data_IF_375566000531
#
_entry.id   IF_375566000531
#
_cell.length_a   1.000
_cell.length_b   1.000
_cell.length_c   1.000
_cell.angle_alpha   90.00
_cell.angle_beta   90.00
_cell.angle_gamma   90.00
#
_symmetry.space_group_name_H-M   'P 1'
#
loop_
_entity.id
_entity.type
_entity.pdbx_description
1 polymer ?
#
# COMPACT_ATOMS: atom_id res chain seq x y z
N UNK A 1 -12.58 3.60 -0.38
CA UNK A 1 -11.35 4.36 -1.26
C UNK A 1 -11.34 3.44 -2.44
N UNK A 2 -10.58 3.84 -3.41
CA UNK A 2 -10.48 3.45 -4.91
C UNK A 2 -9.23 1.93 -4.56
N UNK A 3 -9.49 1.03 -5.48
CA UNK A 3 -8.21 0.32 -5.72
C UNK A 3 -7.21 0.84 -6.91
N UNK A 4 -6.41 1.49 -7.11
CA UNK A 4 -6.22 2.38 -7.96
C UNK A 4 -5.08 1.84 -8.94
N UNK A 5 -4.40 0.64 -8.32
CA UNK A 5 -2.83 0.08 -9.20
C UNK A 5 -2.61 -0.91 -8.36
N UNK A 6 -2.04 -2.01 -9.42
CA UNK A 6 -1.50 -3.43 -9.15
C UNK A 6 -0.30 -2.98 -9.03
N UNK A 7 0.99 -3.04 -7.76
CA UNK A 7 2.01 -3.03 -7.55
C UNK A 7 2.81 -4.41 -7.78
N UNK A 8 3.97 -4.27 -8.28
CA UNK A 8 4.87 -5.55 -8.78
C UNK A 8 5.97 -5.45 -7.93
N UNK A 9 6.69 -6.09 -7.35
CA UNK A 9 8.68 -6.38 -6.77
C UNK A 9 9.13 -5.87 -7.43
N UNK A 10 8.99 -5.83 -8.86
CA UNK A 10 9.91 -5.14 -10.32
C UNK A 10 9.82 -4.21 -10.50
N UNK A 11 8.87 -3.42 -9.83
CA UNK A 11 8.39 -1.94 -10.66
C UNK A 11 9.37 -1.18 -10.52
N UNK A 12 10.08 -0.12 -10.98
CA UNK A 12 10.54 0.65 -11.34
C UNK A 12 10.40 1.86 -10.46
N UNK A 13 11.56 2.92 -10.15
CA UNK A 13 11.28 3.78 -9.30
C UNK A 13 10.21 4.48 -10.38
N UNK A 14 10.15 5.19 -11.36
CA UNK A 14 9.12 5.80 -12.06
C UNK A 14 7.54 4.93 -11.50
N UNK A 15 7.52 3.96 -12.15
CA UNK A 15 6.44 3.64 -12.19
C UNK A 15 5.78 3.82 -10.33
N UNK A 16 6.69 3.12 -9.50
CA UNK A 16 5.95 3.53 -8.41
C UNK A 16 5.98 4.96 -7.91
N UNK A 17 6.48 5.99 -8.54
CA UNK A 17 5.92 7.71 -8.37
C UNK A 17 4.46 7.75 -8.77
N UNK A 18 4.70 6.95 -10.26
CA UNK A 18 3.24 7.16 -10.77
C UNK A 18 1.75 6.76 -9.67
N UNK A 19 2.33 5.56 -9.56
CA UNK A 19 1.01 4.89 -8.51
C UNK A 19 0.86 6.10 -7.37
N UNK A 20 2.35 6.55 -6.57
CA UNK A 20 2.07 7.45 -5.36
C UNK A 20 0.78 8.47 -5.78
N UNK A 21 1.96 9.05 -6.93
CA UNK A 21 1.03 10.66 -7.05
C UNK A 21 -0.35 10.51 -7.78
N UNK A 22 -1.03 8.46 -8.32
CA UNK A 22 -2.15 8.92 -8.18
C UNK A 22 -3.32 8.62 -6.91
N UNK A 23 -2.39 8.00 -6.01
CA UNK A 23 -2.39 7.87 -4.21
C UNK A 23 -3.16 9.33 -3.94
N UNK A 24 -2.06 10.13 -4.23
CA UNK A 24 -2.15 11.44 -3.64
C UNK A 24 -3.48 12.62 -3.93
N UNK A 25 -4.01 12.06 -5.87
CA UNK A 25 -5.22 12.77 -6.00
C UNK A 25 -6.59 12.38 -5.53
N UNK A 26 -6.59 11.11 -5.15
CA UNK A 26 -7.62 10.46 -4.19
C UNK A 26 -8.26 10.90 -3.12
N UNK A 27 -9.03 11.90 -2.64
CA UNK A 27 -9.33 12.44 -2.12
C UNK A 27 -9.41 12.17 -0.51
N UNK A 28 -10.35 10.83 0.23
CA UNK A 28 -9.83 9.99 0.68
C UNK A 28 -8.62 8.76 0.87
N UNK A 29 -7.57 8.65 0.29
CA UNK A 29 -6.93 8.04 0.75
C UNK A 29 -6.90 7.11 -0.77
N UNK A 30 -6.11 6.03 -0.79
CA UNK A 30 -6.51 4.81 -1.74
C UNK A 30 -5.47 3.60 -1.93
N UNK A 31 -6.38 2.58 -2.09
CA UNK A 31 -5.65 0.98 -1.91
C UNK A 31 -4.67 0.85 -3.26
N UNK A 32 -3.77 0.09 -2.93
CA UNK A 32 -3.20 -0.40 -4.64
C UNK A 32 -2.85 -2.11 -3.51
N UNK A 33 -3.10 -3.01 -4.86
CA UNK A 33 -2.73 -4.27 -4.76
C UNK A 33 -1.18 -4.79 -4.73
N UNK A 34 -0.53 -5.56 -4.06
CA UNK A 34 0.69 -6.39 -4.29
C UNK A 34 0.21 -7.46 -5.07
N UNK A 35 0.93 -7.62 -6.55
CA UNK A 35 0.16 -8.40 -7.81
C UNK A 35 0.41 -10.01 -7.10
N UNK A 36 1.91 -9.97 -6.58
CA UNK A 36 2.12 -11.69 -6.24
C UNK A 36 2.50 -11.81 -5.05
N UNK A 37 2.82 -12.73 -4.28
CA UNK A 37 3.58 -13.10 -3.31
C UNK A 37 5.11 -12.89 -4.09
N UNK A 38 5.53 -12.13 -2.72
CA UNK A 38 6.91 -11.45 -2.59
C UNK A 38 8.36 -12.69 -2.65
N UNK A 39 8.94 -12.58 -3.67
CA UNK A 39 9.98 -13.57 -4.08
C UNK A 39 10.94 -13.70 -3.07
N UNK A 40 11.11 -12.92 -2.58
CA UNK A 40 12.60 -12.87 -1.33
C UNK A 40 12.45 -11.69 -0.43
N UNK A 41 13.16 -11.72 0.75
CA UNK A 41 13.70 -10.76 1.84
C UNK A 41 14.40 -9.76 0.58
N UNK A 42 15.17 -9.97 -0.02
CA UNK A 42 15.72 -8.67 -1.12
C UNK A 42 14.90 -8.00 -1.83
N UNK A 43 13.77 -8.56 -2.52
CA UNK A 43 12.58 -7.77 -3.24
C UNK A 43 11.47 -7.34 -1.87
N UNK A 44 11.34 -7.67 -0.77
CA UNK A 44 10.93 -7.08 0.11
C UNK A 44 11.49 -5.43 0.54
N UNK A 45 12.40 -5.73 1.09
CA UNK A 45 14.10 -4.21 1.18
C UNK A 45 14.27 -3.61 0.17
N UNK A 46 14.11 -3.96 -1.44
CA UNK A 46 14.04 -3.11 -2.11
C UNK A 46 12.85 -2.55 -2.63
N UNK A 47 11.92 -2.76 -2.46
CA UNK A 47 10.44 -2.21 -2.83
C UNK A 47 10.36 -1.54 -1.45
N UNK A 48 9.78 -1.70 -0.46
CA UNK A 48 10.28 -1.10 0.67
C UNK A 48 11.42 0.63 0.63
N UNK A 49 12.48 0.49 -0.01
CA UNK A 49 13.34 2.01 0.13
C UNK A 49 12.35 2.47 -1.19
N UNK A 50 12.23 2.10 -2.24
CA UNK A 50 11.05 2.23 -3.54
C UNK A 50 10.23 3.54 -2.97
N UNK A 51 9.45 2.46 -1.95
CA UNK A 51 8.09 3.41 -1.46
C UNK A 51 8.82 4.41 -0.46
N UNK A 52 9.55 4.50 -0.02
CA UNK A 52 10.15 5.17 1.02
C UNK A 52 10.44 6.77 -0.07
N UNK A 53 11.36 6.28 -1.10
CA UNK A 53 11.76 7.27 -1.78
C UNK A 53 10.69 7.74 -2.60
N UNK A 54 9.66 7.35 -3.16
CA UNK A 54 8.60 7.68 -3.93
C UNK A 54 7.17 8.55 -3.05
N UNK A 55 7.50 7.98 -1.50
CA UNK A 55 6.80 9.10 -1.00
C UNK A 55 7.35 9.96 -0.76
N UNK A 56 8.88 10.44 -0.27
CA UNK A 56 9.30 11.58 -0.47
C UNK A 56 9.65 12.65 -1.80
N UNK A 57 9.79 11.79 -2.85
CA UNK A 57 9.26 12.35 -4.25
C UNK A 57 8.64 13.23 -4.43
N UNK A 58 7.41 12.51 -4.31
CA UNK A 58 5.91 13.02 -4.50
C UNK A 58 5.76 14.21 -3.65
N UNK A 59 5.83 13.93 -2.33
CA UNK A 59 5.40 15.11 -0.94
C UNK A 59 4.35 14.75 -0.69
N UNK A 60 4.23 12.84 -0.73
CA UNK A 60 2.92 12.06 -0.28
C UNK A 60 2.77 12.80 1.18
N UNK A 61 1.19 13.49 1.47
CA UNK A 61 0.55 14.08 2.56
C UNK A 61 0.74 13.02 3.97
N UNK A 62 1.09 13.50 5.31
CA UNK A 62 1.84 12.69 6.25
C UNK A 62 -0.19 12.03 6.82
N UNK A 63 -0.98 13.14 6.35
CA UNK A 63 -2.67 12.02 7.02
C UNK A 63 -3.30 11.75 6.07
N UNK A 64 -2.40 11.61 4.65
CA UNK A 64 -3.52 10.83 3.88
C UNK A 64 -3.07 9.23 3.81
N UNK A 65 -4.32 8.60 4.06
CA UNK A 65 -3.96 6.79 3.93
C UNK A 65 -3.88 6.53 2.63
N UNK A 66 -2.22 5.22 2.30
CA UNK A 66 -2.04 4.98 1.78
C UNK A 66 -2.24 3.42 1.56
N UNK A 67 -3.01 2.48 1.24
CA UNK A 67 -3.42 1.28 1.54
C UNK A 67 -2.49 0.18 0.88
N UNK A 68 -1.84 -0.71 1.43
CA UNK A 68 -1.81 -1.98 0.31
C UNK A 68 -2.18 -2.75 0.78
N UNK A 69 -2.56 -3.81 -0.45
CA UNK A 69 -3.36 -5.07 0.09
C UNK A 69 -2.20 -6.41 -0.43
N UNK A 70 -1.72 -7.45 0.26
CA UNK A 70 -0.90 -8.62 -0.02
C UNK A 70 -1.20 -9.47 0.93
N UNK A 71 -1.15 -10.69 0.09
CA UNK A 71 -0.93 -12.33 0.21
C UNK A 71 0.07 -12.82 2.02
N UNK A 72 1.18 -11.69 1.83
CA UNK A 72 2.21 -12.30 2.21
C UNK A 72 1.79 -11.47 4.09
N UNK A 73 2.67 -12.26 4.47
CA UNK A 73 2.88 -11.78 6.02
C UNK A 73 3.93 -11.03 6.12
N UNK A 74 4.39 -10.14 5.40
CA UNK A 74 5.46 -8.77 5.24
C UNK A 74 4.80 -7.23 5.48
N UNK A 75 3.99 -7.19 6.52
CA UNK A 75 3.47 -5.85 7.03
C UNK A 75 4.53 -4.91 7.39
N UNK A 76 4.58 -5.34 8.65
CA UNK A 76 5.70 -4.86 9.34
C UNK A 76 7.08 -4.68 8.93
N UNK A 77 8.16 -5.39 8.22
CA UNK A 77 8.90 -5.20 7.55
C UNK A 77 8.65 -4.41 6.08
N UNK A 78 7.78 -4.07 5.65
CA UNK A 78 7.34 -3.84 4.63
C UNK A 78 7.25 -2.22 5.12
N UNK A 79 6.43 -2.02 6.05
CA UNK A 79 6.57 -0.57 6.90
C UNK A 79 7.49 -0.40 7.70
N UNK A 80 8.46 -0.57 8.23
CA UNK A 80 9.46 -0.17 8.61
C UNK A 80 10.27 0.25 7.32
N UNK A 81 10.62 -0.68 6.45
CA UNK A 81 11.30 0.01 5.23
C UNK A 81 10.65 1.22 4.48
N UNK A 82 9.85 1.19 4.49
CA UNK A 82 8.89 2.21 3.48
C UNK A 82 8.85 3.59 4.91
N UNK A 83 8.53 3.54 5.92
CA UNK A 83 9.03 4.83 6.43
C UNK A 83 10.09 5.64 7.42
N UNK A 84 10.94 4.13 7.09
CA UNK A 84 12.68 4.47 7.37
C UNK A 84 12.10 4.46 8.98
N UNK A 85 11.61 3.26 9.41
CA UNK A 85 11.83 3.01 11.05
C UNK A 85 10.87 4.36 11.68
N UNK A 86 9.85 4.81 10.84
CA UNK A 86 8.88 5.23 11.57
C UNK A 86 9.83 7.25 11.56
N UNK A 87 10.80 7.14 11.12
CA UNK A 87 11.01 8.21 10.80
C UNK A 87 10.44 9.74 10.17
N UNK A 88 9.88 8.95 9.45
CA UNK A 88 8.83 9.51 7.94
C UNK A 88 7.49 9.19 8.89
N UNK A 89 6.84 10.43 9.12
CA UNK A 89 5.09 10.13 8.93
C UNK A 89 4.57 9.94 8.04
N UNK A 90 3.92 9.06 7.97
CA UNK A 90 3.10 8.81 6.52
C UNK A 90 1.87 7.93 7.09
N UNK A 91 1.06 8.28 7.11
CA UNK A 91 -0.20 7.29 6.96
C UNK A 91 -0.13 5.94 5.86
N UNK A 92 1.18 5.73 6.25
CA UNK A 92 1.11 3.63 5.36
C UNK A 92 0.67 2.57 5.88
N UNK A 93 -0.47 1.83 5.64
CA UNK A 93 -1.27 0.75 6.23
C UNK A 93 -0.60 -0.38 5.27
N UNK A 94 -0.29 -1.01 5.59
CA UNK A 94 -0.09 -2.50 4.91
C UNK A 94 -1.59 -3.35 5.82
N UNK A 95 -2.40 -4.42 5.16
CA UNK A 95 -3.31 -5.29 5.11
C UNK A 95 -2.38 -6.62 4.68
N UNK A 96 -1.85 -7.40 5.22
CA UNK A 96 -1.31 -8.62 4.64
C UNK A 96 -2.54 -9.94 4.93
N UNK A 97 -1.98 -10.77 4.64
CA UNK A 97 -2.59 -11.86 4.51
C UNK A 97 -3.86 -11.69 3.82
N UNK A 98 -4.53 -11.19 3.23
CA UNK A 98 -5.67 -10.84 2.21
C UNK A 98 -5.70 -11.12 0.45
N UNK A 99 -6.19 -12.27 0.23
CA UNK A 99 -6.43 -12.68 -1.13
C UNK A 99 -6.44 -11.75 -2.15
N UNK A 100 -6.12 -11.66 -3.03
CA UNK A 100 -6.29 -11.04 -4.42
C UNK A 100 -7.64 -10.92 -4.69
N UNK A 101 -8.02 -10.07 -5.14
CA UNK A 101 -9.66 -9.38 -5.62
C UNK A 101 -9.78 -9.00 -6.73
N UNK A 102 -10.32 -9.14 -7.66
CA UNK A 102 -10.36 -7.73 -8.87
C UNK A 102 -11.94 -6.85 -8.38
N UNK A 103 -10.98 -6.24 -7.21
CA UNK A 103 -12.39 -4.88 -6.37
C UNK A 103 -11.39 -4.06 -7.19
N UNK A 104 -12.61 -3.16 -7.51
CA UNK A 104 -12.22 -1.18 -7.99
C UNK A 104 -12.24 -0.55 -6.22
N UNK A 105 -12.94 -0.76 -5.41
CA UNK A 105 -13.21 0.18 -4.30
C UNK A 105 -13.04 -1.27 -3.15
N UNK A 106 -12.63 -0.36 -1.90
CA UNK A 106 -12.40 -1.16 -0.89
C UNK A 106 -13.02 -0.54 0.44
N UNK A 107 -13.70 -0.71 1.48
CA UNK A 107 -14.03 -0.20 2.32
C UNK A 107 -13.50 -0.64 3.56
N UNK A 108 -12.89 0.14 4.65
CA UNK A 108 -12.03 -0.43 5.90
C UNK A 108 -12.41 0.50 6.63
N UNK A 109 -13.28 -0.45 7.86
CA UNK A 109 -14.28 0.20 8.72
C UNK A 109 -13.48 0.42 9.75
N UNK A 110 -13.99 0.23 11.23
CA UNK A 110 -13.46 1.13 12.26
C UNK A 110 -13.58 -0.46 13.46
N UNK A 111 -12.02 -0.56 14.15
CA UNK A 111 -11.82 -1.10 14.88
C UNK A 111 -12.82 -1.60 15.62
N UNK A 112 -12.87 -2.95 15.95
CA UNK A 112 -14.47 -3.70 16.82
C UNK A 112 -13.91 -4.90 17.30
N UNK A 113 -13.96 -4.95 18.39
CA UNK A 113 -13.45 -6.10 19.39
C UNK A 113 -11.64 -6.97 18.22
N UNK A 114 -11.02 -5.94 18.48
CA UNK A 114 -9.82 -6.07 17.68
C UNK A 114 -10.00 -6.42 16.37
N UNK A 115 -11.02 -6.37 15.45
CA UNK A 115 -11.65 -6.77 14.44
C UNK A 115 -11.38 -5.50 13.46
N UNK A 116 -10.80 -5.37 12.29
CA UNK A 116 -11.19 -4.38 11.30
C UNK A 116 -11.74 -4.64 9.96
N UNK A 117 -13.51 -5.03 10.08
CA UNK A 117 -14.02 -4.85 8.85
C UNK A 117 -13.64 -4.29 7.88
N UNK A 118 -13.30 -5.91 6.51
CA UNK A 118 -12.80 -4.92 4.94
C UNK A 118 -13.73 -5.59 4.05
N UNK A 119 -14.51 -4.54 3.50
CA UNK A 119 -14.93 -5.46 2.20
C UNK A 119 -14.82 -4.82 0.93
N UNK A 120 -14.61 -5.93 0.08
CA UNK A 120 -14.20 -5.49 -1.25
C UNK A 120 -15.39 -4.94 -2.62
N UNK A 121 -15.49 -4.17 -3.31
CA UNK A 121 -16.70 -4.05 -4.21
C UNK A 121 -16.35 -4.00 -5.92
N UNK A 122 -16.75 -4.79 -6.26
CA UNK A 122 -16.37 -4.59 -7.54
C UNK A 122 -17.82 -4.20 -8.49
N UNK A 123 -17.58 -2.97 -9.34
CA UNK A 123 -18.47 -2.83 -10.69
C UNK A 123 -18.90 -4.17 -11.51
N UNK A 124 -19.71 -4.81 -11.93
CA UNK A 124 -20.22 -5.73 -13.18
C UNK A 124 -21.21 -5.04 -14.38
#
# INVERSE_FOLDING_TARGET
MPIIARLYAEDDQERINNIIDLAKKSPRGAGVQLAFAMPDWIALKTLGLKLYRAFITTNFPAGHPFVLFTVDNIGKTLGNYATNWGKRRINFIVIDEISQRDAQFVNIGTMYKQIIPISFYAIN
#
